data_IF_693560424890
#
_entry.id   IF_693560424890
#
_cell.length_a   1.000
_cell.length_b   1.000
_cell.length_c   1.000
_cell.angle_alpha   90.00
_cell.angle_beta   90.00
_cell.angle_gamma   90.00
#
_symmetry.space_group_name_H-M   'P 1'
#
loop_
_entity.id
_entity.type
_entity.pdbx_description
1 polymer ?
#
# COMPACT_ATOMS: atom_id res chain seq x y z
N UNK A 1 -10.76 7.46 -2.66
CA UNK A 1 -10.05 6.13 -2.65
C UNK A 1 -9.84 4.38 -3.21
N UNK A 2 -8.61 4.11 -3.69
CA UNK A 2 -8.16 3.15 -4.71
C UNK A 2 -8.05 1.94 -3.37
N UNK A 3 -9.51 1.41 -2.91
CA UNK A 3 -9.68 0.35 -2.19
C UNK A 3 -10.25 -0.94 -2.15
N UNK A 4 -10.97 -0.78 -3.80
CA UNK A 4 -11.52 -1.72 -4.38
C UNK A 4 -10.68 -2.74 -5.98
N UNK A 5 -10.95 -3.48 -6.27
CA UNK A 5 -10.34 -4.31 -7.28
C UNK A 5 -10.21 -4.02 -8.25
N UNK A 6 -11.30 -3.40 -8.46
CA UNK A 6 -11.86 -2.68 -9.83
C UNK A 6 -10.90 -1.41 -10.15
N UNK A 7 -11.35 -0.44 -9.18
CA UNK A 7 -10.83 0.85 -8.80
C UNK A 7 -8.82 0.98 -9.47
N UNK A 8 -8.18 -0.17 -9.20
CA UNK A 8 -6.88 0.05 -9.09
C UNK A 8 -6.84 -0.76 -10.99
N UNK A 9 -7.54 -1.59 -11.29
CA UNK A 9 -7.72 -2.22 -12.79
C UNK A 9 -8.15 -0.97 -13.50
N UNK A 10 -8.51 0.25 -13.17
CA UNK A 10 -9.21 0.86 -14.21
C UNK A 10 -8.83 2.60 -13.80
N UNK A 11 -8.09 2.58 -13.03
CA UNK A 11 -7.30 4.20 -12.41
C UNK A 11 -7.54 5.02 -13.26
N UNK A 12 -7.07 4.53 -14.79
CA UNK A 12 -7.08 6.07 -15.69
C UNK A 12 -8.09 6.72 -15.83
N UNK A 13 -9.45 5.44 -15.82
CA UNK A 13 -10.73 6.28 -15.81
C UNK A 13 -10.81 7.45 -14.57
N UNK A 14 -10.71 7.08 -13.32
CA UNK A 14 -10.98 7.74 -12.61
C UNK A 14 -10.36 9.00 -12.45
N UNK A 15 -8.52 8.84 -12.76
CA UNK A 15 -7.69 9.81 -12.67
C UNK A 15 -8.23 11.05 -13.72
N UNK A 16 -9.30 10.82 -14.79
CA UNK A 16 -10.26 12.26 -15.15
C UNK A 16 -10.88 12.90 -14.60
N UNK A 17 -11.00 12.54 -13.55
CA UNK A 17 -11.95 13.23 -12.29
C UNK A 17 -11.03 13.56 -11.23
N UNK A 18 -10.36 12.64 -10.96
CA UNK A 18 -9.89 12.59 -9.38
C UNK A 18 -8.44 13.19 -9.36
N UNK A 19 -8.01 14.21 -8.58
CA UNK A 19 -7.39 15.07 -8.41
C UNK A 19 -6.19 14.40 -7.47
N UNK A 20 -6.06 13.23 -6.38
CA UNK A 20 -5.06 12.65 -5.63
C UNK A 20 -6.09 11.37 -5.99
N UNK A 21 -5.13 10.13 -5.37
CA UNK A 21 -5.28 8.62 -5.10
C UNK A 21 -5.09 8.64 -3.55
N UNK A 22 -5.33 7.81 -2.99
CA UNK A 22 -5.48 7.33 -1.64
C UNK A 22 -5.82 5.81 -1.39
N UNK A 23 -5.10 4.86 -1.39
CA UNK A 23 -5.22 3.64 -1.41
C UNK A 23 -5.29 3.08 -0.09
N UNK A 24 -6.63 2.63 0.01
CA UNK A 24 -7.31 2.34 1.23
C UNK A 24 -6.76 0.92 1.39
N UNK A 25 -5.50 0.61 1.88
CA UNK A 25 -5.05 -0.70 2.05
C UNK A 25 -6.22 -2.03 2.55
N UNK A 26 -6.67 -1.55 3.81
CA UNK A 26 -7.55 -2.40 4.40
C UNK A 26 -8.10 -3.15 3.80
N UNK A 27 -9.14 -2.27 3.03
CA UNK A 27 -10.19 -2.68 2.15
C UNK A 27 -9.55 -3.13 0.46
N UNK A 28 -8.87 -2.92 0.13
CA UNK A 28 -7.85 -3.85 -0.81
C UNK A 28 -7.25 -4.82 -0.69
N UNK A 29 -6.58 -4.85 0.89
CA UNK A 29 -6.77 -6.51 1.25
C UNK A 29 -6.98 -7.47 1.46
N UNK A 30 -8.48 -7.18 1.94
CA UNK A 30 -9.46 -7.88 2.10
C UNK A 30 -10.33 -8.32 0.55
N UNK A 31 -10.55 -7.48 -0.34
CA UNK A 31 -10.68 -8.09 -1.52
C UNK A 31 -9.97 -8.69 -2.45
N UNK A 32 -8.93 -8.59 -2.18
CA UNK A 32 -7.66 -9.32 -2.64
C UNK A 32 -7.49 -10.60 -2.39
N UNK A 33 -7.06 -10.77 -0.81
CA UNK A 33 -7.15 -12.00 -0.55
C UNK A 33 -8.63 -12.89 -0.82
N UNK A 34 -9.74 -11.95 -0.79
CA UNK A 34 -11.03 -12.31 -0.48
C UNK A 34 -11.44 -12.64 1.36
N UNK A 35 -10.09 -12.33 2.15
CA UNK A 35 -10.71 -11.90 3.33
C UNK A 35 -11.56 -11.27 4.14
N UNK A 36 -12.33 -11.49 4.91
CA UNK A 36 -13.10 -11.18 5.67
C UNK A 36 -12.21 -10.83 7.18
N UNK A 37 -11.59 -9.58 7.75
CA UNK A 37 -10.48 -9.23 8.54
C UNK A 37 -11.02 -9.71 9.37
N UNK A 38 -12.21 -9.46 10.36
CA UNK A 38 -12.48 -9.79 11.37
C UNK A 38 -12.88 -11.82 11.61
N UNK A 39 -13.01 -11.89 10.70
CA UNK A 39 -13.28 -13.61 10.01
C UNK A 39 -11.86 -14.45 10.37
N UNK A 40 -10.92 -13.86 9.20
CA UNK A 40 -9.58 -14.36 9.05
C UNK A 40 -8.98 -14.21 10.25
N UNK A 41 -8.93 -12.95 11.19
CA UNK A 41 -7.84 -12.98 12.50
C UNK A 41 -8.71 -13.57 13.41
N UNK A 42 -9.83 -13.86 13.42
CA UNK A 42 -10.69 -14.69 14.63
C UNK A 42 -10.75 -16.22 14.31
N UNK A 43 -10.47 -16.78 13.12
CA UNK A 43 -10.72 -18.37 12.86
C UNK A 43 -9.61 -18.65 12.54
N UNK A 44 -8.82 -18.43 11.20
CA UNK A 44 -7.46 -18.99 10.45
C UNK A 44 -6.35 -18.60 10.31
N UNK A 45 -6.28 -17.37 10.50
CA UNK A 45 -4.91 -16.26 10.12
C UNK A 45 -3.88 -16.60 10.81
N UNK A 46 -4.46 -16.72 12.39
CA UNK A 46 -3.13 -17.79 13.26
C UNK A 46 -2.20 -18.51 12.83
N UNK A 47 -3.49 -19.78 12.23
CA UNK A 47 -2.59 -21.08 12.21
C UNK A 47 -1.93 -21.17 10.53
N UNK A 48 -2.56 -20.13 9.43
CA UNK A 48 -2.13 -19.94 8.04
C UNK A 48 0.04 -19.08 8.65
N UNK A 49 0.03 -18.12 9.51
CA UNK A 49 1.24 -17.95 9.95
C UNK A 49 2.12 -18.97 10.49
N UNK A 50 1.25 -19.48 11.40
CA UNK A 50 2.02 -21.21 12.34
C UNK A 50 2.52 -22.37 11.66
N UNK A 51 1.36 -22.43 10.57
CA UNK A 51 2.31 -22.95 9.12
C UNK A 51 2.86 -22.78 7.93
N UNK A 52 3.41 -21.58 8.19
CA UNK A 52 3.90 -20.27 7.34
C UNK A 52 3.03 -20.11 5.78
N UNK A 53 1.92 -20.62 5.43
CA UNK A 53 0.69 -20.26 4.26
C UNK A 53 1.33 -19.18 4.01
N UNK A 54 1.22 -18.36 5.03
CA UNK A 54 1.80 -16.65 5.10
C UNK A 54 3.20 -16.29 5.46
N UNK A 55 3.77 -15.43 5.23
CA UNK A 55 5.09 -14.91 6.00
C UNK A 55 4.68 -13.91 7.25
N UNK A 56 3.94 -13.17 6.67
CA UNK A 56 3.32 -12.19 7.96
C UNK A 56 1.41 -11.86 7.50
N UNK A 57 0.88 -11.35 8.39
CA UNK A 57 -0.56 -11.15 8.84
C UNK A 57 -0.65 -9.67 7.21
N UNK A 58 -1.12 -10.03 6.31
CA UNK A 58 -1.49 -8.68 5.24
C UNK A 58 -2.00 -8.02 5.31
N UNK A 59 -2.98 -7.48 6.99
CA UNK A 59 -3.55 -6.42 7.35
C UNK A 59 -2.64 -5.47 8.31
N UNK A 60 -0.82 -6.30 8.43
CA UNK A 60 -0.19 -5.34 9.53
C UNK A 60 0.41 -4.89 8.22
N UNK A 61 1.48 -6.14 7.48
CA UNK A 61 2.15 -5.65 6.51
C UNK A 61 1.84 -5.78 5.43
N UNK A 62 2.40 -4.86 4.10
CA UNK A 62 1.37 -5.35 3.10
C UNK A 62 1.74 -6.21 1.79
N UNK A 63 1.22 -7.10 1.66
CA UNK A 63 1.08 -8.12 0.48
C UNK A 63 1.73 -7.53 -0.99
N UNK A 64 3.06 -7.64 -0.73
CA UNK A 64 3.73 -6.92 -1.74
C UNK A 64 3.45 -7.44 -3.32
N UNK A 65 3.56 -9.01 -3.56
CA UNK A 65 3.46 -9.65 -4.45
C UNK A 65 1.77 -9.64 -5.40
N UNK A 66 0.68 -9.48 -4.08
CA UNK A 66 -0.99 -9.30 -4.86
C UNK A 66 -0.87 -8.23 -4.85
N UNK A 67 -1.51 -7.33 -3.11
CA UNK A 67 -1.78 -6.33 -2.90
C UNK A 67 -0.99 -4.76 -3.35
N UNK A 68 0.05 -4.79 -3.45
CA UNK A 68 1.35 -4.42 -3.93
C UNK A 68 1.24 -4.04 -5.57
N UNK A 69 1.35 -5.42 -6.01
CA UNK A 69 0.85 -4.90 -8.01
C UNK A 69 -0.09 -4.18 -8.12
N UNK A 70 -1.79 -4.17 -7.51
CA UNK A 70 -2.45 -3.72 -7.74
C UNK A 70 -2.38 -2.02 -7.21
N UNK A 71 -1.67 -1.88 -6.48
CA UNK A 71 -0.91 -0.18 -5.69
C UNK A 71 -0.17 0.29 -7.52
N UNK A 72 0.66 -0.42 -7.49
CA UNK A 72 1.71 -0.17 -8.58
C UNK A 72 1.03 0.17 -9.98
N UNK A 73 -0.02 -0.96 -10.43
CA UNK A 73 -0.80 -0.56 -11.40
C UNK A 73 -2.10 0.17 -11.49
N UNK A 74 -2.33 1.01 -10.20
CA UNK A 74 -3.24 1.88 -10.25
C UNK A 74 -1.94 3.58 -10.18
N UNK A 75 -1.29 2.83 -8.96
CA UNK A 75 -0.34 3.80 -9.72
C UNK A 75 0.07 4.30 -11.22
N UNK A 76 0.51 3.61 -12.05
CA UNK A 76 1.08 3.62 -14.08
C UNK A 76 -0.05 4.01 -14.28
N UNK A 77 -1.43 3.53 -14.54
CA UNK A 77 -3.03 4.05 -14.83
C UNK A 77 -2.97 5.57 -14.44
N UNK A 78 -3.13 5.63 -13.52
CA UNK A 78 -3.08 6.97 -12.87
C UNK A 78 -2.30 7.75 -13.67
N UNK A 79 -1.00 7.89 -13.39
CA UNK A 79 0.16 9.04 -13.78
C UNK A 79 0.23 8.48 -15.22
N UNK A 80 -0.32 7.38 -15.97
CA UNK A 80 -0.39 7.66 -17.10
C UNK A 80 -1.19 8.66 -17.90
N UNK A 81 -2.00 8.81 -17.25
CA UNK A 81 -3.23 10.11 -17.83
C UNK A 81 -2.42 11.60 -17.33
N UNK A 82 -2.43 11.31 -15.93
CA UNK A 82 -2.22 12.84 -14.63
C UNK A 82 -0.49 12.57 -14.29
N UNK A 83 0.77 13.12 -15.07
CA UNK A 83 2.01 12.97 -14.50
C UNK A 83 2.21 13.08 -13.11
N UNK A 84 1.55 14.34 -12.86
CA UNK A 84 1.81 14.53 -11.40
C UNK A 84 0.88 14.24 -10.38
N UNK A 85 0.39 13.22 -10.56
CA UNK A 85 -1.00 12.94 -9.76
C UNK A 85 -0.34 12.34 -8.32
N UNK A 86 -1.01 13.34 -7.29
CA UNK A 86 -0.61 13.01 -5.93
C UNK A 86 -1.02 11.45 -5.64
N UNK A 87 -0.64 10.96 -4.79
CA UNK A 87 -0.75 9.14 -4.82
C UNK A 87 -0.45 9.29 -2.97
N UNK A 88 -1.06 8.70 -2.36
CA UNK A 88 -1.09 8.07 -1.03
C UNK A 88 -1.38 7.06 -0.62
N UNK A 89 -1.27 6.63 0.20
CA UNK A 89 -1.69 5.45 1.57
C UNK A 89 -2.21 5.66 2.58
N UNK A 90 -3.42 5.08 3.01
CA UNK A 90 -3.87 5.36 4.37
C UNK A 90 -4.16 3.59 5.11
N UNK A 91 -4.59 3.99 6.65
CA UNK A 91 -4.85 2.77 7.03
C UNK A 91 -3.69 1.84 8.00
N UNK A 92 -3.47 0.79 8.07
CA UNK A 92 -2.24 -0.04 9.31
C UNK A 92 -0.99 0.28 8.84
N UNK A 93 -0.92 -0.22 6.94
CA UNK A 93 0.34 -0.19 6.63
C UNK A 93 0.71 0.96 6.74
N UNK A 94 0.49 2.31 6.61
CA UNK A 94 0.61 3.78 6.49
C UNK A 94 1.66 4.18 7.71
N UNK A 95 1.63 3.01 8.49
CA UNK A 95 2.49 3.17 9.94
C UNK A 95 3.38 1.84 9.96
N UNK A 96 3.47 1.09 8.76
CA UNK A 96 4.42 -0.54 9.05
C UNK A 96 5.66 -0.18 8.36
N UNK A 97 6.84 -0.23 8.74
CA UNK A 97 8.02 0.40 8.70
C UNK A 97 8.41 -0.58 6.96
N UNK A 98 8.23 -1.85 6.77
CA UNK A 98 8.29 -2.75 5.66
C UNK A 98 7.14 -2.17 4.37
N UNK A 99 6.17 -1.75 4.79
CA UNK A 99 5.47 -1.46 4.02
C UNK A 99 5.45 0.12 3.81
N UNK A 100 6.04 1.13 4.27
CA UNK A 100 6.53 2.04 3.84
C UNK A 100 7.75 2.37 3.23
N UNK A 101 8.70 1.37 2.97
CA UNK A 101 9.76 1.41 2.45
C UNK A 101 9.25 0.48 0.98
N UNK A 102 8.52 -0.58 0.99
CA UNK A 102 7.32 -0.90 -0.07
C UNK A 102 7.00 0.55 -0.74
N UNK A 103 6.29 1.50 -0.23
CA UNK A 103 5.64 2.51 -0.58
C UNK A 103 6.37 3.83 -1.58
N UNK A 104 7.46 3.88 -1.03
CA UNK A 104 9.18 4.47 -1.16
C UNK A 104 9.28 4.05 -2.68
N UNK A 105 9.61 2.65 -2.45
CA UNK A 105 9.57 1.97 -3.84
C UNK A 105 9.17 1.99 -4.98
N UNK A 106 7.52 2.33 -4.61
CA UNK A 106 6.17 2.49 -5.58
C UNK A 106 5.93 3.89 -6.21
N UNK A 107 6.62 4.86 -5.24
CA UNK A 107 6.97 5.92 -5.52
C UNK A 107 5.44 6.63 -5.10
N UNK A 108 4.59 6.56 -4.11
CA UNK A 108 3.96 6.90 -3.10
C UNK A 108 5.05 8.75 -2.88
N UNK A 109 3.68 9.28 -2.61
CA UNK A 109 3.73 11.00 -2.57
C UNK A 109 3.87 10.94 -0.97
N UNK A 110 2.83 10.10 -0.29
CA UNK A 110 3.01 10.40 1.03
C UNK A 110 2.53 8.87 1.89
N UNK A 111 2.64 8.43 3.07
CA UNK A 111 1.74 7.76 3.96
C UNK A 111 1.14 8.69 5.11
N UNK A 112 -0.17 7.80 5.07
CA UNK A 112 -1.00 8.24 6.63
C UNK A 112 -1.05 6.87 7.63
N UNK A 113 -0.79 7.99 8.91
CA UNK A 113 -1.04 6.65 9.76
C UNK A 113 -1.36 7.13 10.96
N UNK A 114 -1.63 6.66 12.19
CA UNK A 114 -2.63 6.49 13.56
C UNK A 114 -1.35 7.69 14.26
N UNK A 115 -1.79 8.44 15.28
CA UNK A 115 -0.78 9.73 15.58
C UNK A 115 0.26 9.36 16.42
N UNK A 116 0.09 7.79 16.59
CA UNK A 116 1.12 7.52 17.36
C UNK A 116 2.16 6.70 16.56
N UNK A 117 2.03 6.31 15.25
CA UNK A 117 2.34 5.52 14.35
C UNK A 117 2.99 6.39 14.23
N UNK A 118 3.07 7.95 14.08
CA UNK A 118 3.60 9.07 12.58
C UNK A 118 5.06 9.08 12.97
N UNK A 119 5.71 8.99 14.50
CA UNK A 119 7.49 8.65 14.95
C UNK A 119 8.25 7.86 13.78
N UNK A 120 7.47 6.65 14.18
CA UNK A 120 7.82 5.36 13.41
C UNK A 120 7.62 5.30 11.83
N UNK A 121 6.55 6.24 11.19
CA UNK A 121 6.63 5.64 10.27
C UNK A 121 7.84 7.11 9.59
N UNK A 122 7.92 8.41 10.52
CA UNK A 122 9.00 9.59 9.31
C UNK A 122 10.17 8.58 9.63
N UNK A 123 10.55 7.46 10.76
CA UNK A 123 12.19 7.09 10.58
C UNK A 123 11.98 6.00 9.59
N UNK A 124 11.31 5.20 9.01
CA UNK A 124 10.98 4.48 8.39
C UNK A 124 11.12 4.90 6.90
N UNK A 125 10.11 6.28 6.44
CA UNK A 125 10.20 6.92 5.28
C UNK A 125 11.96 7.54 4.95
N UNK A 126 12.43 7.98 6.17
CA UNK A 126 13.62 8.20 6.39
C UNK A 126 14.76 7.10 5.62
N UNK A 127 15.12 6.61 6.19
CA UNK A 127 15.58 5.30 6.27
C UNK A 127 15.64 4.50 4.90
N UNK A 128 14.47 4.25 4.34
CA UNK A 128 13.95 3.66 2.94
C UNK A 128 14.26 4.67 1.86
N UNK A 129 14.50 6.01 2.08
CA UNK A 129 15.17 7.34 1.37
C UNK A 129 16.68 7.18 0.83
N UNK A 130 16.78 6.59 2.67
CA UNK A 130 18.74 6.62 2.82
C UNK A 130 19.44 5.78 1.89
N UNK A 131 18.75 3.95 2.18
CA UNK A 131 18.75 2.46 1.47
C UNK A 131 18.83 3.05 0.13
N UNK A 132 18.14 3.67 -0.82
CA UNK A 132 17.82 3.54 -2.01
C UNK A 132 19.34 4.36 -2.55
N UNK A 133 20.02 3.97 -3.21
CA UNK A 133 21.41 4.47 -4.15
C UNK A 133 21.05 6.14 -5.13
N UNK A 134 20.96 6.94 -4.68
CA UNK A 134 21.08 8.25 -4.80
C UNK A 134 20.90 7.59 -6.33
N UNK A 135 20.13 7.52 -7.33
CA UNK A 135 20.19 8.05 -8.91
C UNK A 135 21.04 8.81 -9.23
N UNK A 136 22.35 9.18 -9.83
CA UNK A 136 22.36 10.01 -10.59
C UNK A 136 21.49 10.88 -11.41
N UNK A 137 21.58 12.24 -10.78
CA UNK A 137 20.42 13.00 -11.45
C UNK A 137 21.25 13.23 -13.00
N UNK A 138 20.79 13.39 -14.26
CA UNK A 138 21.52 13.33 -15.43
C UNK A 138 21.19 14.72 -15.49
#
# INVERSE_FOLDING_TARGET
MIEVVRAALTANELAGTAEFFSFGTNDLTQATFSFSREDAEGKFLPEYLEKELLERNPFQSIDVNGVGSLIELGIAKGRALKPNLEVGICGEHGGDPNSIKFCHGANLSYVSASPHRIPIAIVAAAQAAIEQPKTKSK
#
